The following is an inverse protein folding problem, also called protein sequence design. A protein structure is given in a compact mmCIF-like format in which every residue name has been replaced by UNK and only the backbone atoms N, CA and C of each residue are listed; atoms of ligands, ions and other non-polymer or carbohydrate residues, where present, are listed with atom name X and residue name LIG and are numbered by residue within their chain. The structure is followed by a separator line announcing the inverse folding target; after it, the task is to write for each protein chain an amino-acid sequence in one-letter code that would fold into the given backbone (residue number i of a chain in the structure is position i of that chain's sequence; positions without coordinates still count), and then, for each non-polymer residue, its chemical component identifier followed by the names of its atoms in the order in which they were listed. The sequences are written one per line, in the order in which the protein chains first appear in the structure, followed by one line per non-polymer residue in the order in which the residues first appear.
data_IF_607915812261
#
_entry.id   IF_607915812261
#
_cell.length_a   1.000
_cell.length_b   1.000
_cell.length_c   1.000
_cell.angle_alpha   90.00
_cell.angle_beta   90.00
_cell.angle_gamma   90.00
#
_symmetry.space_group_name_H-M   'P 1'
#
loop_
_entity.id
_entity.type
_entity.pdbx_description
1 polymer ?
#
# COMPACT_ATOMS: atom_id res chain seq x y z
N UNK A 1 5.16 17.78 -6.01
CA UNK A 1 4.80 16.32 -5.71
C UNK A 1 5.19 15.06 -5.06
N UNK A 2 5.48 14.28 -3.74
CA UNK A 2 5.72 13.52 -3.69
C UNK A 2 5.73 11.75 -4.42
N UNK A 3 6.68 11.14 -4.51
CA UNK A 3 6.65 10.38 -5.49
C UNK A 3 7.31 9.03 -4.52
N UNK A 4 6.58 7.98 -4.49
CA UNK A 4 6.82 6.83 -3.73
C UNK A 4 7.06 5.63 -4.83
N UNK A 5 8.07 5.15 -4.80
CA UNK A 5 8.28 3.41 -5.62
C UNK A 5 8.16 2.28 -5.08
N UNK A 6 7.29 1.31 -5.00
CA UNK A 6 7.20 0.41 -4.18
C UNK A 6 7.15 -0.60 -4.74
N UNK A 7 7.28 -2.28 -4.65
CA UNK A 7 8.54 -2.51 -5.20
C UNK A 7 8.27 -2.88 -7.56
N UNK A 8 8.39 -1.74 -7.73
CA UNK A 8 8.23 -1.46 -9.36
C UNK A 8 8.70 -0.01 -9.86
N UNK A 9 9.28 -0.61 -11.31
CA UNK A 9 9.75 0.65 -11.68
C UNK A 9 11.32 1.17 -11.03
N UNK A 10 12.20 0.08 -11.20
CA UNK A 10 13.61 0.47 -10.29
C UNK A 10 14.74 1.55 -11.35
N UNK A 11 14.35 2.12 -12.77
CA UNK A 11 15.53 2.67 -13.23
C UNK A 11 15.30 3.75 -13.07
N UNK A 12 14.38 5.16 -12.46
CA UNK A 12 14.48 5.74 -12.02
C UNK A 12 15.14 5.94 -10.59
N UNK A 13 15.30 4.97 -9.74
CA UNK A 13 16.02 4.83 -8.65
C UNK A 13 17.25 4.62 -9.06
N UNK A 14 17.55 3.57 -9.95
CA UNK A 14 19.26 3.68 -9.78
C UNK A 14 19.63 4.82 -11.01
N UNK A 15 19.03 5.89 -12.07
CA UNK A 15 19.42 6.45 -12.15
C UNK A 15 19.90 7.76 -11.46
N UNK A 16 18.91 8.03 -10.25
CA UNK A 16 19.37 8.83 -9.21
C UNK A 16 20.15 8.30 -8.01
N UNK A 17 20.67 7.04 -8.48
CA UNK A 17 21.51 6.29 -7.35
C UNK A 17 23.05 6.69 -8.12
N UNK A 18 23.03 6.86 -9.66
CA UNK A 18 23.94 6.56 -10.21
C UNK A 18 24.72 8.36 -10.12
N UNK A 19 23.73 9.47 -10.06
CA UNK A 19 23.89 10.98 -9.65
C UNK A 19 24.51 11.03 -8.32
N UNK A 20 23.90 10.61 -7.25
CA UNK A 20 23.88 10.37 -6.11
C UNK A 20 25.63 9.81 -5.48
N UNK A 21 26.34 8.46 -6.37
CA UNK A 21 27.74 7.99 -6.20
C UNK A 21 27.37 7.05 -4.44
N UNK A 22 28.87 7.79 -4.06
CA UNK A 22 28.62 7.30 -2.37
C UNK A 22 27.80 8.09 -1.43
N UNK A 23 27.01 9.42 -1.76
CA UNK A 23 26.13 9.61 -1.31
C UNK A 23 25.15 8.24 -0.53
N UNK A 24 25.04 7.78 -1.23
CA UNK A 24 23.35 6.43 -1.37
C UNK A 24 24.13 5.59 -0.54
N UNK A 25 23.16 4.90 0.57
CA UNK A 25 23.48 4.18 1.16
C UNK A 25 21.83 3.20 1.06
N UNK A 26 22.05 1.97 1.85
CA UNK A 26 20.47 1.57 1.97
C UNK A 26 19.85 2.43 3.14
N UNK A 27 18.95 2.51 3.52
CA UNK A 27 17.66 3.00 4.59
C UNK A 27 18.41 4.47 4.87
N UNK A 28 18.60 4.72 3.85
CA UNK A 28 18.89 6.68 4.08
C UNK A 28 17.88 7.39 3.31
N UNK A 29 18.05 8.71 3.21
CA UNK A 29 17.36 9.88 2.69
C UNK A 29 18.86 10.77 2.23
N UNK A 30 19.06 11.58 1.21
CA UNK A 30 19.85 12.21 0.73
C UNK A 30 19.38 13.29 -0.24
N UNK A 31 20.00 14.51 0.25
CA UNK A 31 19.53 15.81 -0.28
C UNK A 31 19.89 15.79 -1.94
N UNK A 32 19.16 16.09 -2.75
CA UNK A 32 19.35 16.23 -4.31
C UNK A 32 19.26 17.65 -4.45
N UNK A 33 20.11 18.00 -5.25
CA UNK A 33 20.11 19.30 -5.92
C UNK A 33 19.01 19.39 -7.07
N UNK A 34 19.24 21.00 -7.66
CA UNK A 34 18.20 21.34 -9.22
C UNK A 34 19.28 20.52 -10.25
N UNK A 35 20.73 20.41 -10.60
CA UNK A 35 21.49 20.27 -11.10
C UNK A 35 21.36 18.32 -11.05
N UNK A 36 21.25 17.93 -9.86
CA UNK A 36 21.24 16.73 -9.73
C UNK A 36 20.36 15.77 -10.19
N UNK A 37 18.98 16.27 -10.08
CA UNK A 37 18.06 16.06 -10.44
C UNK A 37 17.85 16.05 -12.03
N UNK A 38 18.23 16.97 -12.40
CA UNK A 38 18.55 17.14 -13.98
C UNK A 38 19.06 15.80 -14.40
N UNK A 39 20.31 15.88 -13.85
CA UNK A 39 21.84 14.79 -14.30
C UNK A 39 20.46 13.18 -14.48
N UNK A 40 19.65 13.11 -13.21
CA UNK A 40 19.31 12.10 -13.28
C UNK A 40 17.66 11.72 -14.22
N UNK A 41 17.41 12.86 -14.64
CA UNK A 41 16.29 13.08 -15.52
C UNK A 41 16.91 13.01 -17.21
N UNK A 42 18.14 13.11 -17.38
CA UNK A 42 18.94 13.08 -18.82
C UNK A 42 19.10 11.48 -18.63
N UNK A 43 19.68 10.85 -17.30
CA UNK A 43 20.31 9.25 -17.46
C UNK A 43 19.23 8.26 -17.65
N UNK A 44 17.83 8.92 -17.24
CA UNK A 44 16.57 8.13 -17.15
C UNK A 44 15.57 8.29 -18.62
N UNK A 45 15.60 9.29 -19.49
CA UNK A 45 15.21 10.25 -20.76
C UNK A 45 15.32 9.25 -21.77
N UNK A 46 15.92 8.45 -21.92
CA UNK A 46 15.90 7.26 -23.37
C UNK A 46 14.71 6.34 -23.03
N UNK A 47 14.27 6.28 -21.81
CA UNK A 47 12.76 5.35 -21.58
C UNK A 47 11.42 5.84 -21.91
N UNK A 48 11.51 7.47 -22.38
CA UNK A 48 10.42 7.43 -22.63
C UNK A 48 10.25 7.58 -24.03
N UNK A 49 11.06 7.08 -25.21
CA UNK A 49 11.10 6.95 -26.40
C UNK A 49 9.93 5.57 -26.40
N UNK A 50 9.88 4.93 -25.18
CA UNK A 50 8.99 3.66 -25.03
C UNK A 50 7.31 4.70 -24.94
N UNK A 51 6.85 4.43 -25.60
CA UNK A 51 5.05 5.00 -25.57
C UNK A 51 3.96 3.90 -24.82
N UNK A 52 4.53 2.61 -25.20
CA UNK A 52 3.70 2.06 -24.62
C UNK A 52 3.14 1.77 -23.63
N UNK A 53 4.06 2.64 -22.02
CA UNK A 53 3.90 2.65 -20.71
C UNK A 53 3.85 4.06 -20.21
N UNK A 54 3.63 4.24 -19.58
CA UNK A 54 3.14 5.82 -18.95
C UNK A 54 4.73 5.56 -18.13
N UNK A 55 5.71 6.99 -17.49
CA UNK A 55 6.85 7.17 -17.35
C UNK A 55 6.61 7.60 -15.86
N UNK A 56 5.49 7.79 -15.12
CA UNK A 56 5.18 8.62 -13.81
C UNK A 56 6.17 9.33 -12.95
N UNK A 57 7.11 8.23 -13.62
CA UNK A 57 8.37 9.25 -12.19
C UNK A 57 9.52 10.53 -12.58
N UNK A 58 9.67 10.01 -14.33
CA UNK A 58 9.62 11.20 -15.26
C UNK A 58 8.87 12.80 -14.92
N UNK A 59 7.79 12.56 -14.76
CA UNK A 59 7.06 13.22 -14.82
C UNK A 59 6.67 14.25 -12.99
N UNK A 60 6.84 13.32 -13.08
CA UNK A 60 7.10 14.03 -11.19
C UNK A 60 8.17 14.57 -10.91
N UNK A 61 9.33 14.06 -11.51
CA UNK A 61 10.62 14.60 -11.06
C UNK A 61 10.74 16.41 -12.18
N UNK A 62 9.64 16.31 -13.56
CA UNK A 62 9.55 17.58 -13.87
C UNK A 62 8.74 18.51 -13.24
N UNK A 63 8.04 18.13 -12.74
CA UNK A 63 6.96 19.15 -11.21
C UNK A 63 7.43 19.45 -10.40
N UNK A 64 8.82 18.49 -9.67
CA UNK A 64 9.50 18.56 -8.54
C UNK A 64 10.65 19.80 -8.99
N UNK A 65 11.23 19.71 -10.49
CA UNK A 65 12.13 20.67 -10.51
C UNK A 65 11.64 22.11 -10.71
N UNK A 66 10.53 21.95 -11.48
CA UNK A 66 10.04 23.06 -11.41
C UNK A 66 9.58 23.51 -9.95
N UNK A 67 9.18 23.34 -8.89
CA UNK A 67 8.85 23.57 -7.45
C UNK A 67 10.08 23.76 -6.63
N UNK A 68 10.99 22.88 -6.96
CA UNK A 68 12.57 23.49 -6.23
C UNK A 68 13.59 24.91 -6.86
N UNK A 69 13.07 25.05 -8.26
CA UNK A 69 13.73 25.71 -8.93
C UNK A 69 15.36 25.87 -8.92
N UNK A 70 16.07 26.50 -9.06
CA UNK A 70 17.51 26.47 -9.40
C UNK A 70 18.39 26.43 -8.02
N UNK A 71 17.79 26.52 -7.00
CA UNK A 71 18.39 26.56 -6.02
C UNK A 71 17.93 25.97 -4.91
N UNK A 72 16.70 25.24 -4.95
CA UNK A 72 16.04 24.42 -3.90
C UNK A 72 16.57 22.94 -4.30
N UNK A 73 15.93 22.44 -3.01
CA UNK A 73 16.72 20.56 -2.72
C UNK A 73 15.32 19.93 -2.28
N UNK A 74 15.44 18.83 -3.28
CA UNK A 74 14.72 18.05 -3.29
C UNK A 74 15.28 16.86 -1.95
N UNK A 75 14.47 15.39 -1.70
CA UNK A 75 15.01 14.99 -0.86
C UNK A 75 14.85 13.37 -1.61
N UNK A 76 15.65 12.17 -1.85
CA UNK A 76 15.58 11.11 -2.16
C UNK A 76 15.64 10.01 -1.30
N UNK A 77 15.09 9.05 -0.98
CA UNK A 77 15.08 8.01 0.02
C UNK A 77 14.81 6.85 -0.56
N UNK A 78 15.79 6.04 0.16
CA UNK A 78 16.03 4.79 -0.15
C UNK A 78 16.08 4.09 0.69
N UNK A 79 14.95 2.65 1.05
CA UNK A 79 14.70 2.03 1.91
C UNK A 79 15.19 0.31 1.17
N UNK A 80 15.45 -0.59 2.21
CA UNK A 80 15.49 -1.94 1.48
C UNK A 80 14.10 -2.76 2.04
N UNK A 81 13.52 -2.45 3.15
CA UNK A 81 12.64 -2.92 3.59
C UNK A 81 11.49 -1.73 3.58
N UNK A 82 9.85 -1.56 3.41
CA UNK A 82 8.85 -0.83 4.14
C UNK A 82 8.25 -1.06 5.17
N UNK A 83 8.73 -2.44 6.06
CA UNK A 83 8.28 -2.65 7.80
C UNK A 83 9.10 -1.85 8.79
N UNK A 84 10.01 -1.21 8.13
CA UNK A 84 10.91 -0.27 9.14
C UNK A 84 10.09 0.62 10.18
N UNK A 85 10.88 0.61 11.21
CA UNK A 85 10.17 1.07 12.91
C UNK A 85 11.13 1.97 12.79
N UNK A 86 11.20 2.78 13.28
CA UNK A 86 12.10 3.53 14.52
C UNK A 86 13.48 4.12 13.67
N UNK A 87 13.34 4.61 12.36
CA UNK A 87 14.83 4.71 11.86
C UNK A 87 15.37 5.86 12.42
N UNK A 88 14.66 6.82 12.87
CA UNK A 88 14.81 8.61 13.38
C UNK A 88 15.09 9.54 12.81
N UNK A 89 14.82 8.99 11.05
CA UNK A 89 15.28 10.14 9.94
C UNK A 89 13.67 10.94 9.68
N UNK A 90 13.70 11.83 10.12
CA UNK A 90 12.19 12.34 9.15
C UNK A 90 11.43 11.84 8.12
N UNK A 91 12.91 12.25 6.63
CA UNK A 91 11.91 11.62 5.57
C UNK A 91 11.81 10.37 5.48
N UNK A 92 12.34 8.92 5.98
CA UNK A 92 12.18 8.02 6.03
C UNK A 92 11.02 8.00 6.87
N UNK A 93 10.47 8.50 7.78
CA UNK A 93 9.46 8.59 8.25
C UNK A 93 8.33 8.97 7.64
N UNK A 94 8.40 10.20 7.14
CA UNK A 94 7.51 10.83 6.00
C UNK A 94 6.89 9.63 4.60
N UNK A 95 8.31 9.28 4.29
CA UNK A 95 7.69 8.30 3.03
C UNK A 95 6.99 6.90 3.47
N UNK A 96 7.57 6.40 5.05
CA UNK A 96 6.44 5.33 5.55
C UNK A 96 5.17 5.51 5.93
N UNK A 97 4.86 6.64 6.65
CA UNK A 97 3.81 7.38 6.57
C UNK A 97 2.80 6.93 5.49
N UNK A 98 3.77 7.78 4.15
CA UNK A 98 2.90 7.69 3.09
C UNK A 98 2.46 6.53 2.01
N UNK A 99 3.89 5.62 2.56
CA UNK A 99 3.39 4.08 2.20
C UNK A 99 2.28 3.41 3.15
N UNK A 100 2.29 3.73 4.20
CA UNK A 100 1.53 2.99 5.04
C UNK A 100 0.18 3.52 5.95
N UNK A 101 -0.22 5.01 4.69
CA UNK A 101 -1.22 5.67 4.91
C UNK A 101 -2.55 5.01 4.88
N UNK A 102 -3.68 5.91 5.95
CA UNK A 102 -5.19 5.43 5.97
C UNK A 102 -4.88 4.26 7.15
N UNK A 103 -3.97 3.37 7.90
CA UNK A 103 -4.15 2.49 8.64
C UNK A 103 -4.41 2.82 10.08
N UNK A 104 -5.38 2.24 10.27
CA UNK A 104 -5.38 2.53 12.14
C UNK A 104 -4.57 1.35 12.80
N UNK A 105 -3.50 1.95 13.59
CA UNK A 105 -2.61 0.91 14.01
C UNK A 105 -2.27 1.15 16.07
N UNK A 106 -3.02 0.05 16.62
CA UNK A 106 -3.07 0.17 17.83
C UNK A 106 -1.61 0.01 18.46
N UNK A 107 -1.57 0.76 19.79
CA UNK A 107 -0.50 0.68 21.06
C UNK A 107 0.11 -1.06 21.07
N UNK A 108 -0.67 -1.69 21.11
CA UNK A 108 -0.98 -3.23 21.38
C UNK A 108 0.51 -4.00 19.96
N UNK A 109 0.53 -3.02 18.89
CA UNK A 109 1.02 -3.72 17.85
C UNK A 109 0.41 -4.55 16.71
N UNK A 110 -0.92 -3.66 16.59
CA UNK A 110 -2.00 -4.25 16.12
C UNK A 110 -2.71 -3.52 14.60
N UNK A 111 -3.04 -4.14 13.95
CA UNK A 111 -3.63 -2.76 12.69
C UNK A 111 -5.33 -3.73 12.02
N UNK A 112 -5.85 -2.69 12.46
CA UNK A 112 -7.46 -2.86 12.30
C UNK A 112 -7.70 -3.39 10.52
N UNK A 113 -8.56 -3.86 10.11
CA UNK A 113 -8.86 -4.49 8.60
C UNK A 113 -10.40 -4.62 8.77
N UNK A 114 -10.43 -4.28 7.68
CA UNK A 114 -12.02 -4.54 7.49
C UNK A 114 -12.54 -5.84 6.07
N UNK A 115 -13.26 -6.31 5.82
CA UNK A 115 -13.43 -7.29 4.90
C UNK A 115 -14.92 -7.19 4.47
N UNK A 116 -15.49 -7.00 3.46
CA UNK A 116 -17.25 -6.72 3.05
C UNK A 116 -17.31 -8.66 2.82
N UNK A 117 -18.19 -9.51 2.84
CA UNK A 117 -18.02 -10.64 2.52
C UNK A 117 -19.53 -10.78 2.00
N UNK A 118 -20.05 -11.75 1.02
CA UNK A 118 -21.18 -12.24 0.97
C UNK A 118 -21.54 -13.91 1.85
N UNK A 119 -22.69 -14.36 1.83
CA UNK A 119 -23.01 -15.25 2.62
C UNK A 119 -22.35 -16.63 3.01
N UNK A 120 -21.74 -16.86 1.26
CA UNK A 120 -21.13 -18.12 1.23
C UNK A 120 -19.65 -17.90 1.76
N UNK A 121 -19.06 -16.72 1.78
CA UNK A 121 -17.55 -16.20 2.60
C UNK A 121 -17.91 -16.59 4.01
N UNK A 122 -18.82 -15.69 4.67
CA UNK A 122 -19.29 -15.55 5.94
C UNK A 122 -19.63 -17.26 6.62
N UNK A 123 -19.95 -17.84 5.85
CA UNK A 123 -20.43 -19.56 6.38
C UNK A 123 -18.89 -20.20 6.23
N UNK A 124 -17.95 -19.67 5.87
CA UNK A 124 -16.59 -20.26 5.44
C UNK A 124 -15.37 -20.00 7.04
N UNK A 125 -16.37 -18.56 7.63
CA UNK A 125 -15.35 -17.63 8.35
C UNK A 125 -16.13 -18.71 10.07
N UNK A 126 -17.80 -18.99 9.72
CA UNK A 126 -18.40 -19.85 10.95
C UNK A 126 -17.65 -20.77 10.69
N UNK A 127 -17.40 -21.74 9.58
CA UNK A 127 -16.73 -23.01 9.60
C UNK A 127 -15.23 -22.73 10.91
N UNK A 128 -14.47 -22.48 10.33
CA UNK A 128 -13.37 -21.74 10.90
C UNK A 128 -13.24 -21.08 12.56
N UNK A 129 -14.91 -20.96 12.48
CA UNK A 129 -14.79 -20.72 14.33
C UNK A 129 -14.40 -18.93 14.43
N UNK A 130 -14.45 -18.23 13.57
CA UNK A 130 -14.40 -16.73 12.76
C UNK A 130 -13.14 -16.66 12.92
N UNK A 131 -11.88 -17.16 13.17
CA UNK A 131 -10.55 -17.35 13.16
C UNK A 131 -9.83 -17.41 11.78
N UNK A 132 -10.06 -17.76 11.09
CA UNK A 132 -9.36 -17.62 9.78
C UNK A 132 -9.88 -17.59 8.24
N UNK A 133 -9.62 -16.75 7.38
CA UNK A 133 -10.20 -16.90 6.03
C UNK A 133 -9.51 -18.40 5.13
N UNK A 134 -10.44 -18.47 4.42
CA UNK A 134 -10.05 -19.44 3.90
C UNK A 134 -9.07 -18.98 2.69
N UNK A 135 -8.32 -20.22 2.12
CA UNK A 135 -7.45 -20.27 0.96
C UNK A 135 -7.94 -19.06 -0.16
N UNK A 136 -6.97 -18.75 -0.91
CA UNK A 136 -7.78 -17.85 -2.49
C UNK A 136 -8.02 -19.32 -3.49
N UNK A 137 -8.86 -19.15 -3.93
CA UNK A 137 -8.50 -20.11 -5.56
C UNK A 137 -7.13 -19.58 -6.32
N UNK A 138 -7.04 -20.03 -7.48
CA UNK A 138 -6.01 -19.93 -8.10
C UNK A 138 -6.68 -18.92 -9.05
N UNK A 139 -7.44 -18.40 -9.36
CA UNK A 139 -7.85 -16.86 -10.29
C UNK A 139 -8.00 -16.01 -9.70
N UNK A 140 -8.17 -16.18 -7.97
CA UNK A 140 -8.05 -14.73 -6.95
C UNK A 140 -6.13 -14.95 -6.27
N UNK A 141 -5.84 -14.26 -7.65
CA UNK A 141 -4.06 -13.46 -7.09
C UNK A 141 -3.75 -12.69 -5.75
N UNK A 142 -5.01 -12.36 -5.28
CA UNK A 142 -4.46 -11.11 -4.30
C UNK A 142 -5.92 -11.80 -3.10
N UNK A 143 -5.78 -11.41 -1.92
CA UNK A 143 -6.55 -11.31 -0.36
C UNK A 143 -6.24 -9.76 -0.45
N UNK A 144 -7.24 -9.00 -0.27
CA UNK A 144 -7.82 -7.55 -0.29
C UNK A 144 -8.94 -7.20 0.82
N UNK A 145 -8.06 -7.10 1.89
CA UNK A 145 -8.83 -6.20 3.36
C UNK A 145 -8.95 -4.76 3.12
N UNK A 146 -9.88 -3.55 3.16
CA UNK A 146 -9.96 -2.73 3.08
C UNK A 146 -9.35 -1.72 4.54
N UNK A 147 -9.21 -0.49 4.49
CA UNK A 147 -8.39 0.14 5.78
C UNK A 147 -9.87 1.44 6.34
N UNK A 148 -10.52 0.77 5.82
CA UNK A 148 -12.21 1.45 6.59
C UNK A 148 -13.01 0.73 6.62
N UNK A 149 -13.93 1.19 7.52
CA UNK A 149 -15.46 0.18 7.56
C UNK A 149 -16.62 1.41 6.71
N UNK A 150 -16.26 2.17 6.28
CA UNK A 150 -17.41 3.11 5.68
C UNK A 150 -17.46 2.31 4.11
N UNK A 151 -16.04 2.15 3.40
CA UNK A 151 -16.13 1.18 2.28
C UNK A 151 -16.05 0.18 2.36
N UNK A 152 -15.80 -0.54 3.43
CA UNK A 152 -16.42 -2.09 3.34
C UNK A 152 -17.80 -2.21 3.49
N UNK A 153 -18.62 -0.79 3.95
CA UNK A 153 -19.98 -1.14 4.13
C UNK A 153 -20.89 -0.32 2.60
N UNK A 154 -20.17 0.35 2.00
CA UNK A 154 -20.12 0.80 0.43
C UNK A 154 -20.67 -0.42 -0.25
N UNK A 155 -19.30 -1.17 -0.32
CA UNK A 155 -19.61 -2.65 -0.95
C UNK A 155 -20.13 -3.41 -0.79
N UNK A 156 -20.24 -3.96 0.68
CA UNK A 156 -21.46 -4.61 1.01
C UNK A 156 -22.56 -4.72 0.34
N UNK A 157 -23.29 -3.23 0.59
CA UNK A 157 -24.30 -3.06 0.20
C UNK A 157 -24.74 -2.42 -1.41
N UNK A 158 -23.42 -2.19 -2.01
CA UNK A 158 -23.78 -1.71 -3.18
C UNK A 158 -23.58 -3.48 -4.32
N UNK A 159 -22.34 -3.90 -3.69
CA UNK A 159 -21.97 -5.04 -4.36
C UNK A 159 -22.69 -6.63 -4.15
N UNK A 160 -22.11 -6.95 -2.85
CA UNK A 160 -22.52 -7.89 -2.14
C UNK A 160 -24.30 -8.43 -1.97
N UNK A 161 -25.00 -7.63 -1.82
CA UNK A 161 -26.59 -6.84 -1.56
C UNK A 161 -26.83 -7.91 -2.59
N UNK A 162 -26.23 -6.82 -4.33
CA UNK A 162 -27.03 -7.30 -5.48
C UNK A 162 -26.16 -8.65 -6.28
N UNK A 163 -25.30 -9.22 -5.76
CA UNK A 163 -25.05 -10.28 -6.00
C UNK A 163 -25.19 -11.75 -5.76
N UNK A 164 -25.49 -11.71 -4.07
CA UNK A 164 -26.00 -12.28 -3.10
C UNK A 164 -27.25 -12.36 -1.95
N UNK A 165 -27.84 -11.02 -2.50
CA UNK A 165 -29.16 -10.67 -1.77
C UNK A 165 -28.82 -10.34 0.14
N UNK A 166 -27.51 -10.58 0.18
CA UNK A 166 -26.98 -9.55 1.65
C UNK A 166 -25.63 -9.74 1.37
N UNK A 167 -24.86 -8.48 2.38
CA UNK A 167 -24.12 -8.40 2.22
C UNK A 167 -23.45 -8.08 3.94
N UNK A 168 -21.84 -8.25 4.46
CA UNK A 168 -21.76 -8.24 5.59
C UNK A 168 -20.64 -7.41 5.67
N UNK A 169 -20.47 -7.17 6.83
CA UNK A 169 -18.89 -6.22 7.02
C UNK A 169 -18.52 -6.69 8.15
N UNK A 170 -16.68 -7.25 7.69
CA UNK A 170 -16.30 -8.17 9.02
C UNK A 170 -15.05 -7.12 9.20
N UNK A 171 -14.70 -7.24 10.79
CA UNK A 171 -13.42 -6.21 11.10
C UNK A 171 -12.64 -7.24 11.83
N UNK A 172 -11.47 -7.08 11.70
CA UNK A 172 -10.27 -8.30 12.42
C UNK A 172 -9.02 -7.46 13.12
N UNK A 173 -8.35 -7.96 13.54
CA UNK A 173 -6.84 -7.24 14.07
C UNK A 173 -5.34 -8.18 13.52
N UNK A 174 -4.67 -7.64 12.68
CA UNK A 174 -3.58 -8.64 12.84
C UNK A 174 -2.13 -8.06 12.93
N UNK A 175 -1.25 -8.47 13.05
CA UNK A 175 -0.12 -8.27 13.63
C UNK A 175 0.32 -7.06 12.97
N UNK A 176 0.90 -5.84 13.51
CA UNK A 176 1.30 -4.13 12.85
C UNK A 176 2.43 -4.74 11.90
N UNK A 177 3.56 -5.74 12.24
CA UNK A 177 4.36 -5.56 11.64
C UNK A 177 4.30 -6.83 10.23
N UNK A 178 3.27 -7.41 10.79
CA UNK A 178 2.79 -8.27 9.17
C UNK A 178 2.11 -7.40 8.18
N UNK A 179 1.30 -6.66 8.86
CA UNK A 179 0.15 -5.43 7.66
C UNK A 179 1.24 -4.46 7.25
N UNK A 180 2.38 -4.28 7.66
CA UNK A 180 3.30 -2.83 7.30
C UNK A 180 4.28 -3.52 5.99
N UNK A 181 4.30 -4.69 5.58
CA UNK A 181 4.90 -5.48 4.50
C UNK A 181 4.03 -5.24 3.32
N UNK A 182 3.31 -4.90 3.09
CA UNK A 182 2.17 -4.34 2.12
C UNK A 182 2.27 -2.97 1.79
N UNK A 183 2.23 -2.06 0.96
CA UNK A 183 2.21 -1.11 0.71
C UNK A 183 0.10 -0.63 0.64
N UNK A 184 0.29 0.24 1.20
CA UNK A 184 -1.24 1.14 0.83
C UNK A 184 -1.40 1.24 -0.57
N UNK A 185 -2.44 0.75 -1.05
CA UNK A 185 -2.97 0.62 -2.19
C UNK A 185 -4.50 1.75 -2.47
N UNK A 186 -4.38 2.33 -3.33
CA UNK A 186 -5.92 3.12 -3.61
C UNK A 186 -6.62 2.38 -4.78
N UNK A 187 -7.68 1.83 -4.67
CA UNK A 187 -8.88 1.06 -5.84
C UNK A 187 -9.83 1.97 -6.02
N UNK A 188 -9.58 2.53 -6.69
CA UNK A 188 -10.36 3.68 -8.05
C UNK A 188 -10.85 5.07 -6.66
N UNK A 189 -11.79 5.29 -6.06
CA UNK A 189 -12.15 6.82 -5.14
C UNK A 189 -11.25 7.02 -4.33
N UNK A 190 -11.19 8.56 -4.02
CA UNK A 190 -10.87 9.06 -2.79
C UNK A 190 -11.50 8.14 -1.18
N UNK A 191 -10.35 7.21 -0.89
CA UNK A 191 -10.45 6.73 0.69
C UNK A 191 -10.82 5.92 0.54
N UNK A 192 -10.99 4.65 -0.93
CA UNK A 192 -10.59 3.93 -0.82
C UNK A 192 -9.81 3.07 -0.74
N UNK A 193 -9.05 2.70 0.38
CA UNK A 193 -7.68 2.15 0.37
C UNK A 193 -7.83 1.15 0.83
N UNK A 194 -6.61 0.12 0.80
CA UNK A 194 -6.63 -1.44 0.34
C UNK A 194 -5.20 -1.92 0.81
N UNK A 195 -5.03 -3.11 1.28
CA UNK A 195 -3.75 -3.77 1.44
C UNK A 195 -4.23 -4.95 0.08
N UNK A 196 -3.06 -5.17 -0.61
CA UNK A 196 -3.31 -6.11 -1.42
C UNK A 196 -1.96 -7.19 -1.17
N UNK A 197 -2.70 -8.11 -0.95
CA UNK A 197 -2.07 -9.45 -0.34
C UNK A 197 -1.66 -10.36 -0.95
N UNK A 198 -0.80 -10.60 -1.45
CA UNK A 198 -0.60 -12.35 -2.14
C UNK A 198 -1.71 -13.37 -1.71
N UNK A 199 -2.26 -14.11 -2.65
CA UNK A 199 -2.99 -15.41 -1.88
C UNK A 199 -1.98 -16.30 -1.44
N UNK A 200 -0.53 -16.38 -1.77
CA UNK A 200 0.12 -17.38 -0.55
C UNK A 200 0.53 -16.99 -0.02
N UNK A 201 0.28 -15.77 0.90
CA UNK A 201 0.56 -15.14 2.32
C UNK A 201 -0.89 -15.24 3.55
N UNK A 202 -1.77 -15.93 2.54
CA UNK A 202 -3.30 -15.98 3.50
C UNK A 202 -2.56 -16.91 4.39
N UNK A 203 -2.05 -18.32 4.28
CA UNK A 203 -1.56 -18.87 6.03
C UNK A 203 -1.19 -17.82 6.12
N UNK A 204 -0.42 -17.19 6.26
CA UNK A 204 0.73 -16.05 7.15
C UNK A 204 -0.36 -14.52 7.87
N UNK A 205 -0.87 -14.67 6.86
CA UNK A 205 -2.20 -13.93 7.37
C UNK A 205 -3.07 -14.35 8.75
N UNK A 206 -3.74 -15.28 8.29
CA UNK A 206 -3.95 -15.91 9.29
C UNK A 206 -3.78 -16.20 10.65
N UNK A 207 -2.43 -16.41 10.48
CA UNK A 207 -1.40 -16.90 11.57
C UNK A 207 -0.97 -15.34 12.16
N UNK A 208 -1.26 -13.97 11.52
CA UNK A 208 -1.16 -13.24 12.19
C UNK A 208 -2.42 -12.14 12.94
N UNK A 209 -3.53 -12.89 12.98
CA UNK A 209 -4.93 -12.64 13.21
C UNK A 209 -4.83 -12.44 14.96
N UNK A 210 -4.68 -11.51 15.23
CA UNK A 210 -4.94 -11.49 16.70
C UNK A 210 -6.48 -11.39 17.28
N UNK A 211 -6.74 -12.68 17.94
CA UNK A 211 -8.52 -12.10 18.25
C UNK A 211 -9.30 -12.88 17.46
N UNK A 212 -10.58 -12.50 17.41
CA UNK A 212 -11.64 -13.50 16.15
C UNK A 212 -11.32 -12.41 15.09
N UNK A 213 -12.56 -12.89 14.14
CA UNK A 213 -12.63 -11.87 13.16
C UNK A 213 -14.21 -11.54 13.82
N UNK A 214 -14.90 -10.40 13.73
CA UNK A 214 -16.54 -9.90 14.09
C UNK A 214 -17.27 -9.13 13.06
N UNK A 215 -18.03 -9.23 12.86
CA UNK A 215 -19.28 -8.73 12.35
C UNK A 215 -19.51 -7.91 13.10
N UNK A 216 -19.19 -6.66 12.02
CA UNK A 216 -19.69 -5.49 12.62
C UNK A 216 -20.71 -4.62 11.58
N UNK A 217 -21.44 -5.31 10.86
CA UNK A 217 -22.56 -4.44 9.90
C UNK A 217 -23.11 -5.61 9.36
N UNK A 218 -24.80 -5.93 8.97
CA UNK A 218 -24.93 -6.50 8.03
C UNK A 218 -26.21 -5.50 7.54
N UNK A 219 -26.04 -5.79 6.19
CA UNK A 219 -27.40 -5.66 5.16
C UNK A 219 -28.33 -6.85 4.21
N UNK A 220 -29.46 -5.96 4.15
CA UNK A 220 -29.85 -7.31 3.17
C UNK A 220 -30.72 -6.47 2.07
N UNK A 221 -30.99 -7.26 1.76
CA UNK A 221 -31.94 -6.81 0.02
C UNK A 221 -33.26 -6.28 0.25
N UNK A 222 -33.81 -5.34 0.56
CA UNK A 222 -35.47 -5.14 -0.24
C UNK A 222 -36.11 -5.89 -0.66
#
# INVERSE_FOLDING_TARGET
MDRVNVPVRLLPAAAMALVLGERWAPNCAVRVSAVELDQARTIAGPAEACTEMPHPNLIAWRYLREEIGDHGTAVAVYLECIDMTDIGDAYIDAVLGEIHRGRIESADGTTTLWRPVGPAELDLLRTSGMTAWSPRLPDQPIFYPVLNQDYAEHIAREWNVAASGSGYVTRFNVLTSFARRYPTQQAGGAGHLELWIPAEDVDELNRSIVGPIEIVGEHRGL
#
